data_IF_249125297428
#
_entry.id   IF_249125297428
#
_cell.length_a   1.000
_cell.length_b   1.000
_cell.length_c   1.000
_cell.angle_alpha   90.00
_cell.angle_beta   90.00
_cell.angle_gamma   90.00
#
_symmetry.space_group_name_H-M   'P 1'
#
loop_
_entity.id
_entity.type
_entity.pdbx_description
1 polymer ?
#
# COMPACT_ATOMS: atom_id res chain seq x y z
N UNK A 1 -6.74 -14.04 2.24
CA UNK A 1 -7.07 -12.71 1.49
C UNK A 1 -8.28 -12.33 0.97
N UNK A 2 -9.18 -13.42 0.54
CA UNK A 2 -10.17 -13.85 -0.13
C UNK A 2 -11.26 -13.18 1.07
N UNK A 3 -11.23 -14.00 2.75
CA UNK A 3 -12.01 -13.76 3.65
C UNK A 3 -11.79 -12.29 4.08
N UNK A 4 -10.90 -12.25 4.16
CA UNK A 4 -10.27 -10.75 4.28
C UNK A 4 -11.30 -9.06 3.50
N UNK A 5 -11.26 -10.12 2.28
CA UNK A 5 -12.46 -9.56 1.68
C UNK A 5 -13.51 -9.41 1.70
N UNK A 6 -13.89 -10.60 1.72
CA UNK A 6 -15.39 -10.90 1.89
C UNK A 6 -15.44 -10.16 3.18
N UNK A 7 -15.06 -9.93 4.07
CA UNK A 7 -15.99 -9.19 5.44
C UNK A 7 -16.05 -7.24 5.64
N UNK A 8 -15.46 -7.19 3.97
CA UNK A 8 -15.69 -5.82 3.41
C UNK A 8 -17.00 -5.02 3.34
N UNK A 9 -17.17 -3.83 3.75
CA UNK A 9 -18.31 -3.46 3.16
C UNK A 9 -19.14 -3.84 1.65
N UNK A 10 -20.27 -4.00 1.34
CA UNK A 10 -20.68 -4.15 -0.14
C UNK A 10 -20.39 -2.62 -0.75
N UNK A 11 -20.58 -1.60 -0.09
CA UNK A 11 -19.85 -0.19 -0.85
C UNK A 11 -18.71 -0.42 -1.08
N UNK A 12 -17.74 -0.89 -0.09
CA UNK A 12 -16.04 -0.78 -0.17
C UNK A 12 -16.08 -2.08 -1.78
N UNK A 13 -16.43 -2.95 -1.37
CA UNK A 13 -16.90 -3.73 -2.80
C UNK A 13 -17.17 -3.56 -3.95
N UNK A 14 -18.13 -2.46 -4.13
CA UNK A 14 -19.01 -1.78 -5.33
C UNK A 14 -18.14 -1.56 -6.24
N UNK A 15 -16.63 -0.27 -5.71
CA UNK A 15 -15.75 0.32 -6.16
C UNK A 15 -14.48 0.02 -6.32
N UNK A 16 -13.49 0.84 -7.15
CA UNK A 16 -11.91 0.23 -6.96
C UNK A 16 -11.33 0.24 -5.77
N UNK A 17 -10.80 -0.28 -5.66
CA UNK A 17 -9.90 -0.60 -4.15
C UNK A 17 -8.28 -1.10 -4.06
N UNK A 18 -7.50 -0.63 -3.47
CA UNK A 18 -6.49 -1.27 -3.44
C UNK A 18 -6.23 -2.28 -2.07
N UNK A 19 -5.82 -3.55 -1.86
CA UNK A 19 -5.70 -4.35 -0.89
C UNK A 19 -4.32 -4.07 -0.81
N UNK A 20 -3.42 -3.64 0.20
CA UNK A 20 -2.35 -3.80 1.00
C UNK A 20 -2.19 -4.68 2.00
N UNK A 21 -1.23 -5.11 1.67
CA UNK A 21 -0.34 -6.76 2.59
C UNK A 21 0.99 -6.08 2.41
N UNK A 22 1.73 -7.44 3.51
CA UNK A 22 2.97 -7.76 3.18
C UNK A 22 3.87 -8.16 1.90
N UNK A 23 4.69 -8.07 1.32
CA UNK A 23 5.05 -8.27 -0.18
C UNK A 23 5.42 -10.14 0.21
N UNK A 24 5.78 -10.63 1.08
CA UNK A 24 5.82 -11.96 1.17
C UNK A 24 5.03 -12.68 1.60
N UNK A 25 3.37 -11.95 2.43
CA UNK A 25 1.90 -12.86 2.03
C UNK A 25 1.68 -13.12 0.79
N UNK A 26 1.68 -11.56 -0.15
CA UNK A 26 1.00 -11.61 -1.60
C UNK A 26 2.28 -13.20 -1.91
N UNK A 27 3.24 -13.26 -1.75
CA UNK A 27 4.09 -14.31 -2.42
C UNK A 27 3.51 -15.39 -2.11
N UNK A 28 3.29 -15.72 -1.12
CA UNK A 28 2.28 -17.14 -0.36
C UNK A 28 1.57 -17.49 -0.79
N UNK A 29 0.26 -15.91 -0.83
CA UNK A 29 -0.88 -16.23 -1.52
C UNK A 29 -0.48 -16.31 -2.94
N UNK A 30 -0.21 -16.04 -3.82
CA UNK A 30 0.04 -16.70 -5.44
C UNK A 30 0.36 -17.54 -5.13
N UNK A 31 1.55 -18.45 -4.64
CA UNK A 31 1.76 -19.77 -4.45
C UNK A 31 1.20 -21.42 -4.36
N UNK A 32 0.18 -20.75 -3.00
CA UNK A 32 -0.63 -21.26 -2.42
C UNK A 32 -2.31 -21.15 -3.96
N UNK A 33 -2.45 -20.44 -4.15
CA UNK A 33 -3.32 -19.89 -4.92
C UNK A 33 -2.75 -21.24 -6.48
N UNK A 34 -1.72 -21.00 -7.30
CA UNK A 34 -1.17 -22.05 -8.28
C UNK A 34 -1.41 -23.05 -7.60
N UNK A 35 -0.74 -23.75 -6.46
CA UNK A 35 -1.10 -25.01 -6.14
C UNK A 35 -2.70 -25.64 -5.91
N UNK A 36 -3.01 -24.80 -5.91
CA UNK A 36 -4.66 -25.23 -5.48
C UNK A 36 -5.28 -25.61 -6.47
N UNK A 37 -5.20 -24.32 -7.96
CA UNK A 37 -5.80 -24.48 -9.13
C UNK A 37 -4.93 -24.67 -10.40
N UNK A 38 -3.71 -24.72 -10.20
CA UNK A 38 -2.83 -25.17 -11.48
C UNK A 38 -2.66 -24.11 -12.28
N UNK A 39 -1.59 -24.24 -13.31
CA UNK A 39 -0.95 -23.48 -13.96
C UNK A 39 -1.99 -23.02 -14.74
N UNK A 40 -3.12 -23.84 -15.68
CA UNK A 40 -3.98 -24.08 -16.23
C UNK A 40 -4.65 -22.59 -16.46
N UNK A 41 -4.80 -22.73 -15.34
CA UNK A 41 -6.11 -21.57 -14.96
C UNK A 41 -5.37 -19.97 -14.54
N UNK A 42 -4.50 -19.89 -15.01
CA UNK A 42 -3.65 -18.97 -14.90
C UNK A 42 -4.72 -17.66 -15.14
N UNK A 43 -5.52 -16.94 -14.26
CA UNK A 43 -6.16 -16.00 -14.51
C UNK A 43 -5.57 -14.78 -14.95
N UNK A 44 -5.84 -14.18 -16.61
CA UNK A 44 -5.06 -12.70 -16.52
C UNK A 44 -4.78 -11.33 -15.75
N UNK A 45 -6.07 -11.28 -14.96
CA UNK A 45 -6.42 -10.46 -14.50
C UNK A 45 -5.71 -10.93 -12.74
N UNK A 46 -5.62 -11.84 -12.95
CA UNK A 46 -4.67 -12.20 -11.45
C UNK A 46 -3.25 -12.07 -11.80
N UNK A 47 -3.00 -12.10 -12.92
CA UNK A 47 -1.32 -11.88 -13.40
C UNK A 47 -0.93 -10.19 -13.35
N UNK A 48 -2.38 -9.29 -13.33
CA UNK A 48 -2.28 -8.04 -13.38
C UNK A 48 -2.25 -7.59 -11.82
N UNK A 49 -2.08 -8.36 -10.70
CA UNK A 49 -2.14 -8.01 -9.25
C UNK A 49 -3.86 -7.79 -8.80
N UNK A 50 -4.58 -8.49 -9.67
CA UNK A 50 -6.12 -8.31 -9.49
C UNK A 50 -6.41 -9.41 -8.77
N UNK A 51 -7.10 -9.29 -8.14
CA UNK A 51 -7.75 -10.53 -7.26
C UNK A 51 -8.56 -11.28 -7.97
N UNK A 52 -8.38 -12.53 -7.85
CA UNK A 52 -9.27 -13.62 -8.49
C UNK A 52 -11.08 -13.62 -8.14
N UNK A 53 -11.84 -13.25 -8.82
CA UNK A 53 -13.44 -13.23 -8.45
C UNK A 53 -13.76 -11.54 -7.97
N UNK A 54 -12.67 -11.06 -7.89
CA UNK A 54 -12.97 -9.15 -7.46
C UNK A 54 -12.12 -8.35 -8.24
N UNK A 55 -12.12 -8.51 -9.78
CA UNK A 55 -11.67 -7.56 -10.73
C UNK A 55 -11.43 -6.11 -10.48
N UNK A 56 -11.95 -5.77 -9.06
CA UNK A 56 -11.94 -3.82 -8.79
C UNK A 56 -10.85 -4.00 -8.30
N UNK A 57 -10.78 -5.40 -6.93
CA UNK A 57 -9.48 -5.05 -6.00
C UNK A 57 -7.96 -5.52 -6.91
N UNK A 58 -7.16 -4.38 -6.18
CA UNK A 58 -5.71 -4.88 -7.01
C UNK A 58 -4.68 -4.86 -5.77
N UNK A 59 -4.41 -5.86 -5.59
CA UNK A 59 -3.40 -6.29 -4.89
C UNK A 59 -1.85 -5.75 -4.93
N UNK A 60 -1.89 -5.25 -3.57
CA UNK A 60 -0.06 -4.40 -3.67
C UNK A 60 0.72 -4.67 -2.24
N UNK A 61 1.93 -5.34 -2.42
CA UNK A 61 2.31 -5.93 -1.54
C UNK A 61 3.88 -5.13 -1.07
N UNK A 62 3.71 -4.75 -0.01
CA UNK A 62 4.92 -3.64 0.48
C UNK A 62 5.62 -4.23 1.53
N UNK A 63 7.25 -3.80 1.65
CA UNK A 63 8.21 -4.79 2.44
C UNK A 63 8.02 -4.26 3.90
N UNK A 64 7.35 -2.85 4.39
CA UNK A 64 7.64 -2.28 5.16
C UNK A 64 5.75 -2.17 5.89
N UNK A 65 5.09 -2.83 5.52
CA UNK A 65 3.71 -3.46 6.29
C UNK A 65 4.20 -5.19 6.85
N UNK A 66 3.80 -4.82 8.24
CA UNK A 66 4.21 -5.83 8.92
C UNK A 66 3.04 -7.19 8.65
N UNK A 67 3.49 -8.41 8.55
CA UNK A 67 2.86 -9.62 8.69
C UNK A 67 1.56 -9.56 9.51
N UNK A 68 0.54 -10.05 8.31
CA UNK A 68 -0.79 -10.50 9.51
C UNK A 68 -1.65 -8.85 9.20
N UNK A 69 -1.39 -7.79 8.45
CA UNK A 69 -2.02 -6.57 8.34
C UNK A 69 -2.16 -6.31 7.31
N UNK A 70 -3.47 -5.87 6.77
CA UNK A 70 -3.94 -5.65 5.74
C UNK A 70 -4.61 -4.78 5.53
N UNK A 71 -5.50 -3.63 4.50
CA UNK A 71 -5.61 -2.77 4.58
C UNK A 71 -6.54 -2.58 3.34
N UNK A 72 -7.74 -2.51 3.12
CA UNK A 72 -8.49 -1.83 1.97
C UNK A 72 -8.98 -1.19 1.74
N UNK A 73 -8.64 -0.06 1.04
CA UNK A 73 -9.18 1.12 0.81
C UNK A 73 -9.15 1.83 -1.17
N UNK A 74 -9.87 2.82 -1.03
CA UNK A 74 -10.07 3.26 -2.32
C UNK A 74 -8.62 4.18 -2.67
N UNK A 75 -8.13 4.23 -3.94
CA UNK A 75 -7.15 5.57 -3.80
C UNK A 75 -7.22 7.51 -3.32
N UNK A 76 -9.09 7.29 -3.93
CA UNK A 76 -9.06 8.71 -3.35
C UNK A 76 -9.43 8.75 -1.81
N UNK A 77 -9.45 7.98 -0.76
CA UNK A 77 -9.47 8.41 0.05
C UNK A 77 -7.95 7.79 1.38
N UNK A 78 -6.45 7.89 -0.07
CA UNK A 78 -5.05 8.17 0.38
C UNK A 78 -5.15 9.75 0.08
N UNK A 79 -4.76 10.74 0.92
CA UNK A 79 -4.47 12.06 0.83
C UNK A 79 -2.60 12.10 1.08
N UNK A 80 -2.41 12.97 0.20
CA UNK A 80 -0.75 12.98 0.26
C UNK A 80 -0.94 15.18 0.75
N UNK A 81 -0.70 15.54 1.68
CA UNK A 81 -0.29 17.02 1.95
C UNK A 81 0.98 17.69 1.70
N UNK A 82 1.12 17.88 0.73
CA UNK A 82 2.63 18.96 0.46
C UNK A 82 2.36 20.46 0.92
N UNK A 83 3.24 21.11 1.20
CA UNK A 83 3.86 22.25 1.50
C UNK A 83 3.95 23.26 0.15
N UNK A 84 2.65 24.19 0.16
CA UNK A 84 2.43 24.96 -1.32
C UNK A 84 3.05 26.21 -1.49
N UNK A 85 3.22 27.37 0.10
CA UNK A 85 3.90 28.19 -0.35
C UNK A 85 5.34 28.38 0.57
N UNK A 86 6.27 28.71 0.27
CA UNK A 86 7.06 29.28 1.14
C UNK A 86 8.22 28.00 1.44
N UNK A 87 7.31 27.37 1.99
CA UNK A 87 8.06 25.94 2.32
C UNK A 87 8.37 25.02 1.41
N UNK A 88 8.45 25.25 -0.03
CA UNK A 88 8.70 24.35 -1.13
C UNK A 88 10.12 23.45 -0.60
N UNK A 89 10.77 22.44 -0.84
CA UNK A 89 11.54 21.70 -0.79
C UNK A 89 12.94 22.90 -0.75
N UNK A 90 13.39 23.64 0.70
CA UNK A 90 14.26 24.27 0.02
C UNK A 90 15.57 23.53 -0.14
N UNK A 91 16.02 23.65 -0.80
CA UNK A 91 17.62 23.23 -1.63
C UNK A 91 18.60 24.10 -1.01
N UNK A 92 19.58 24.11 -0.26
CA UNK A 92 20.85 24.80 -0.38
C UNK A 92 22.08 24.32 -0.51
N UNK A 93 23.08 25.21 -1.04
CA UNK A 93 23.83 24.77 -1.26
C UNK A 93 25.43 25.32 -0.34
N UNK A 94 25.95 25.15 0.84
CA UNK A 94 26.76 25.53 1.62
C UNK A 94 28.09 25.63 1.14
N UNK A 95 28.99 25.93 0.91
CA UNK A 95 30.35 25.71 0.62
C UNK A 95 31.15 26.07 1.93
N UNK A 96 31.65 25.69 2.95
CA UNK A 96 32.36 26.35 4.16
C UNK A 96 33.60 26.26 3.80
N UNK A 97 34.16 26.86 4.01
CA UNK A 97 35.57 27.36 3.69
C UNK A 97 36.69 27.56 4.80
N UNK A 98 36.39 27.04 5.97
CA UNK A 98 37.05 26.76 7.29
C UNK A 98 36.69 25.03 7.00
N UNK A 99 36.23 24.45 6.14
CA UNK A 99 36.55 22.74 6.61
C UNK A 99 36.73 22.03 5.52
N UNK A 100 37.83 22.53 4.75
CA UNK A 100 39.08 21.88 3.88
C UNK A 100 38.01 21.38 2.36
N UNK A 101 37.40 22.43 1.47
CA UNK A 101 36.91 22.36 0.50
C UNK A 101 35.55 21.68 0.52
N UNK A 102 34.40 20.76 1.67
CA UNK A 102 33.68 20.45 2.30
C UNK A 102 31.94 21.10 1.13
N UNK A 103 31.60 20.99 0.52
CA UNK A 103 30.21 21.29 0.06
C UNK A 103 29.07 20.45 0.55
N UNK A 104 28.77 21.13 1.78
CA UNK A 104 27.24 20.80 2.11
C UNK A 104 25.70 21.22 1.37
N UNK A 105 24.89 19.72 1.26
CA UNK A 105 23.68 19.84 0.76
C UNK A 105 22.68 19.65 1.43
N UNK A 106 21.83 20.64 1.08
CA UNK A 106 20.96 20.40 2.99
C UNK A 106 19.76 20.45 1.91
N UNK A 107 18.64 19.28 2.20
CA UNK A 107 17.19 19.79 1.29
C UNK A 107 16.07 19.23 2.23
N UNK A 108 15.21 20.11 2.49
CA UNK A 108 14.19 19.84 3.69
C UNK A 108 13.03 19.89 2.69
N UNK A 109 11.99 19.13 2.71
CA UNK A 109 10.55 19.00 2.25
C UNK A 109 9.79 18.66 3.00
N UNK A 110 8.61 19.14 3.60
CA UNK A 110 7.30 18.90 4.79
C UNK A 110 6.07 18.34 3.45
N UNK A 111 5.93 17.14 3.47
CA UNK A 111 4.75 16.53 3.30
C UNK A 111 3.93 15.77 4.50
N UNK A 112 2.65 15.44 4.14
CA UNK A 112 1.71 14.67 5.13
C UNK A 112 1.07 13.95 4.19
N UNK A 113 0.56 12.32 5.25
CA UNK A 113 -0.29 11.33 4.38
C UNK A 113 -1.40 11.07 5.39
N UNK A 114 -2.37 11.41 5.01
CA UNK A 114 -3.90 10.93 5.79
C UNK A 114 -4.67 10.35 4.81
N UNK A 115 -5.41 9.60 5.25
CA UNK A 115 -6.72 8.64 5.23
C UNK A 115 -7.76 10.23 5.13
N UNK A 116 -9.07 10.43 4.14
CA UNK A 116 -10.04 11.25 4.15
C UNK A 116 -10.75 10.86 5.01
N UNK A 117 -11.47 9.72 4.86
CA UNK A 117 -12.26 9.45 6.05
C UNK A 117 -12.28 7.52 6.32
N UNK A 118 -12.01 7.58 7.79
CA UNK A 118 -12.10 6.14 8.38
C UNK A 118 -13.73 5.15 8.88
N UNK A 119 -14.64 5.42 7.67
CA UNK A 119 -15.67 4.68 7.99
C UNK A 119 -15.54 3.40 7.30
N UNK A 120 -16.72 2.62 7.71
CA UNK A 120 -16.27 0.88 7.24
C UNK A 120 -16.81 1.39 5.59
N UNK A 121 -17.64 2.24 5.06
CA UNK A 121 -17.59 2.45 3.63
C UNK A 121 -16.70 2.42 2.87
N UNK A 122 -15.10 3.38 3.55
CA UNK A 122 -13.99 3.54 2.74
C UNK A 122 -12.74 3.12 3.16
N UNK A 123 -13.02 2.25 4.23
CA UNK A 123 -11.54 1.85 4.49
C UNK A 123 -11.82 0.21 5.30
N UNK A 124 -11.49 -0.67 4.79
CA UNK A 124 -11.44 -1.90 6.09
C UNK A 124 -9.55 -2.23 6.32
N UNK A 125 -9.74 -2.06 7.98
CA UNK A 125 -8.28 -2.59 8.03
C UNK A 125 -8.26 -3.62 9.25
N UNK A 126 -7.62 -4.60 9.16
CA UNK A 126 -7.68 -5.90 9.82
C UNK A 126 -6.07 -6.51 9.84
N UNK A 127 -6.36 -7.18 10.78
CA UNK A 127 -5.06 -7.93 11.41
C UNK A 127 -5.17 -9.62 11.37
N UNK A 128 -4.89 -10.36 10.89
CA UNK A 128 -4.73 -11.90 11.45
C UNK A 128 -3.60 -11.98 11.99
N UNK A 129 -4.31 -12.93 13.23
CA UNK A 129 -3.77 -13.67 14.16
C UNK A 129 -2.83 -14.63 14.00
N UNK A 130 -1.46 -14.47 13.43
CA UNK A 130 -0.86 -15.46 12.93
C UNK A 130 -0.55 -16.70 14.54
N UNK A 131 -0.85 -17.87 14.06
CA UNK A 131 -0.71 -19.10 15.47
C UNK A 131 0.82 -19.15 15.74
N UNK A 132 0.74 -18.33 17.20
CA UNK A 132 2.14 -18.50 17.65
C UNK A 132 2.78 -19.93 17.37
N UNK A 133 3.62 -20.48 16.75
CA UNK A 133 4.36 -21.61 16.50
C UNK A 133 5.28 -21.57 18.28
#
# INVERSE_FOLDING_TARGET
VEAFYDAADAKLQGINTYMFMNSHELTLYRRCYRDKYGTVNWNNEFNHNKMDGASNCTLVGLDNVPKGYKIITPGSNMLIGLATDGDKANFGVESSLDSHFLVDFVATMYFGTQFETISKERILFGYDTIPSE
#
